data_IF_927023485671
#
_entry.id   IF_927023485671
#
_cell.length_a   1.000
_cell.length_b   1.000
_cell.length_c   1.000
_cell.angle_alpha   90.00
_cell.angle_beta   90.00
_cell.angle_gamma   90.00
#
_symmetry.space_group_name_H-M   'P 1'
#
loop_
_entity.id
_entity.type
_entity.pdbx_description
1 polymer ?
#
# COMPACT_ATOMS: atom_id res chain seq x y z
N UNK A 1 -8.40 6.28 -7.85
CA UNK A 1 -7.37 5.68 -7.08
C UNK A 1 -6.89 5.64 -6.09
N UNK A 2 -6.73 5.36 -4.96
CA UNK A 2 -5.85 5.92 -3.56
C UNK A 2 -4.93 5.27 -4.28
N UNK A 3 -3.81 5.76 -3.41
CA UNK A 3 -2.47 5.65 -3.47
C UNK A 3 -2.15 4.76 -2.62
N UNK A 4 -1.04 3.80 -2.50
CA UNK A 4 -0.58 2.62 -1.18
C UNK A 4 0.12 3.49 -0.24
N UNK A 5 0.41 4.86 -0.86
CA UNK A 5 1.03 5.67 0.96
C UNK A 5 -0.15 6.55 1.76
N UNK A 6 -1.24 6.44 0.88
CA UNK A 6 -3.26 7.22 1.04
C UNK A 6 -3.18 6.16 2.06
N UNK A 7 -3.48 4.69 1.27
CA UNK A 7 -4.00 3.35 1.68
C UNK A 7 -3.23 3.59 3.61
N UNK A 8 -1.75 3.35 3.40
CA UNK A 8 -1.56 3.65 4.92
C UNK A 8 -1.43 4.77 5.74
N UNK A 9 -1.89 5.61 5.20
CA UNK A 9 -1.96 6.67 5.57
C UNK A 9 -0.84 7.85 6.03
N UNK A 10 0.00 7.25 5.23
CA UNK A 10 1.56 8.14 5.68
C UNK A 10 2.37 8.72 4.27
N UNK A 11 3.24 9.53 4.33
CA UNK A 11 3.89 9.86 3.36
C UNK A 11 4.59 9.45 2.48
N UNK A 12 4.89 10.04 1.47
CA UNK A 12 6.10 9.76 0.26
C UNK A 12 7.32 9.34 0.88
N UNK A 13 7.36 9.86 1.37
CA UNK A 13 9.45 9.73 1.98
C UNK A 13 9.31 8.94 3.54
N UNK A 14 7.73 8.61 3.51
CA UNK A 14 8.19 7.78 5.12
C UNK A 14 9.25 6.62 4.92
N UNK A 15 10.03 6.65 6.60
CA UNK A 15 10.63 5.79 6.55
C UNK A 15 9.81 4.14 6.21
N UNK A 16 11.00 2.98 6.36
CA UNK A 16 10.02 1.59 6.51
C UNK A 16 9.83 1.22 7.27
N UNK A 17 9.96 1.75 8.56
CA UNK A 17 9.77 1.53 10.12
C UNK A 17 8.54 2.25 10.30
N UNK A 18 8.07 3.48 9.67
CA UNK A 18 6.69 4.12 9.84
C UNK A 18 5.24 3.62 8.94
N UNK A 19 6.23 3.00 7.67
CA UNK A 19 5.11 2.29 6.57
C UNK A 19 5.10 0.68 7.29
N UNK A 20 5.63 0.52 8.04
CA UNK A 20 5.42 -1.31 8.81
C UNK A 20 4.71 -0.64 10.39
N UNK A 21 4.89 0.57 11.39
CA UNK A 21 3.77 1.00 11.73
C UNK A 21 2.52 1.30 11.87
N UNK A 22 2.46 1.87 10.75
CA UNK A 22 1.20 2.64 10.08
C UNK A 22 0.38 0.91 9.61
N UNK A 23 0.85 0.22 8.51
CA UNK A 23 0.32 -1.85 8.64
C UNK A 23 -0.31 -2.00 9.64
N UNK A 24 0.60 -2.49 10.67
CA UNK A 24 0.35 -3.52 11.99
C UNK A 24 -0.72 -2.17 13.02
N UNK A 25 -0.82 -0.64 12.69
CA UNK A 25 -2.38 -0.10 13.47
C UNK A 25 -3.56 -0.75 12.33
N UNK A 26 -3.45 -0.53 11.12
CA UNK A 26 -4.29 -0.64 10.33
C UNK A 26 -4.87 -2.27 10.23
N UNK A 27 -3.45 -2.84 10.38
CA UNK A 27 -4.50 -4.52 9.96
C UNK A 27 -5.19 -5.06 11.59
N UNK A 28 -4.60 -4.48 12.40
CA UNK A 28 -5.26 -4.47 13.75
C UNK A 28 -6.53 -3.99 13.87
N UNK A 29 -6.83 -2.90 13.18
CA UNK A 29 -8.37 -2.31 12.81
C UNK A 29 -8.94 -3.05 12.15
N UNK A 30 -8.70 -3.56 10.99
CA UNK A 30 -9.55 -4.08 10.02
C UNK A 30 -9.51 -5.63 9.87
N UNK A 31 -8.67 -6.27 11.20
CA UNK A 31 -8.81 -7.87 10.94
C UNK A 31 -10.01 -8.30 10.86
N UNK A 32 -10.37 -9.57 10.48
CA UNK A 32 -11.34 -10.56 10.24
C UNK A 32 -11.66 -10.73 11.72
N UNK A 33 -11.06 -10.75 12.42
CA UNK A 33 -11.34 -11.93 14.00
C UNK A 33 -11.94 -10.81 14.52
N UNK A 34 -11.25 -9.36 14.34
CA UNK A 34 -11.83 -8.33 15.35
C UNK A 34 -12.84 -7.29 15.06
N UNK A 35 -12.52 -7.18 13.44
CA UNK A 35 -13.59 -6.65 13.06
C UNK A 35 -14.18 -7.05 11.87
N UNK A 36 -14.76 -7.93 12.05
CA UNK A 36 -15.80 -8.12 10.55
C UNK A 36 -16.38 -7.35 9.35
N UNK A 37 -16.18 -7.65 8.10
CA UNK A 37 -17.21 -6.79 7.39
C UNK A 37 -16.02 -5.75 6.90
N UNK A 38 -14.84 -5.81 7.10
CA UNK A 38 -13.74 -4.78 6.56
C UNK A 38 -12.68 -5.70 5.90
N UNK A 39 -13.15 -7.10 5.40
CA UNK A 39 -12.23 -7.36 4.44
C UNK A 39 -11.39 -6.50 3.17
N UNK A 40 -12.13 -6.09 2.73
CA UNK A 40 -11.61 -5.14 1.62
C UNK A 40 -10.78 -4.55 1.96
N UNK A 41 -10.61 -3.47 3.17
CA UNK A 41 -9.86 -2.44 3.87
C UNK A 41 -8.40 -3.21 3.98
N UNK A 42 -8.84 -4.41 4.79
CA UNK A 42 -7.98 -5.39 5.22
C UNK A 42 -6.35 -5.87 4.06
N UNK A 43 -7.31 -5.72 2.78
CA UNK A 43 -6.89 -6.45 1.57
C UNK A 43 -6.00 -5.43 0.86
N UNK A 44 -6.65 -4.11 0.37
CA UNK A 44 -5.92 -2.75 0.33
C UNK A 44 -5.08 -2.59 1.38
N UNK A 45 -4.96 -2.45 2.70
CA UNK A 45 -4.20 -2.36 3.90
C UNK A 45 -2.68 -3.81 3.40
N UNK A 46 -3.29 -4.46 3.51
CA UNK A 46 -1.96 -5.83 3.27
C UNK A 46 -1.26 -5.78 1.66
N UNK A 47 -2.14 -5.09 0.26
CA UNK A 47 -1.51 -4.93 -0.51
C UNK A 47 -0.42 -3.69 -0.66
N UNK A 48 -1.19 -2.62 -0.11
CA UNK A 48 0.22 -1.13 0.10
C UNK A 48 1.18 -1.55 0.67
N UNK A 49 1.13 -2.30 1.84
CA UNK A 49 2.36 -3.03 2.50
C UNK A 49 3.38 -3.73 2.05
N UNK A 50 2.40 -4.88 1.19
CA UNK A 50 3.60 -5.40 0.37
C UNK A 50 4.22 -4.79 -0.45
N UNK A 51 3.87 -3.57 -1.40
CA UNK A 51 4.28 -3.38 -2.13
C UNK A 51 5.35 -1.96 -1.08
N UNK A 52 5.09 -1.26 -0.26
CA UNK A 52 5.76 -0.78 0.04
C UNK A 52 6.91 -1.10 0.94
N UNK A 53 6.53 -1.81 1.72
CA UNK A 53 7.57 -2.55 2.59
C UNK A 53 8.67 -2.95 2.16
N UNK A 54 8.62 -3.54 0.59
CA UNK A 54 10.26 -4.02 -0.19
C UNK A 54 10.60 -2.61 -0.86
N UNK A 55 11.99 -2.26 -0.78
CA UNK A 55 12.84 -1.48 -1.35
C UNK A 55 12.52 -1.29 -2.71
N UNK A 56 12.48 -2.45 -3.60
CA UNK A 56 12.54 -2.52 -5.07
C UNK A 56 11.19 -2.68 -5.37
N UNK A 57 10.01 -3.24 -4.65
CA UNK A 57 8.86 -3.48 -5.22
C UNK A 57 8.19 -1.48 -5.14
N UNK A 58 8.68 -1.04 -3.83
CA UNK A 58 8.40 0.56 -3.32
C UNK A 58 9.51 1.48 -4.50
N UNK A 59 10.16 0.42 -5.50
CA UNK A 59 11.02 2.14 -5.77
C UNK A 59 10.62 1.62 -7.59
N UNK A 60 9.72 0.48 -8.16
CA UNK A 60 9.54 0.22 -8.63
C UNK A 60 7.72 0.78 -9.06
N UNK A 61 7.24 0.85 -7.64
CA UNK A 61 5.92 1.35 -7.71
C UNK A 61 6.01 3.20 -7.81
N UNK A 62 7.09 3.66 -7.36
CA UNK A 62 7.75 5.16 -7.05
C UNK A 62 8.03 5.52 -8.68
N UNK A 63 8.92 4.58 -9.42
CA UNK A 63 8.79 5.00 -10.84
C UNK A 63 7.95 5.24 -11.90
N UNK A 64 7.11 3.84 -12.00
CA UNK A 64 5.75 3.02 -12.53
C UNK A 64 4.77 4.82 -12.21
N UNK A 65 4.54 4.86 -11.14
CA UNK A 65 3.77 5.99 -10.44
C UNK A 65 3.92 7.71 -10.88
N UNK A 66 5.44 7.65 -10.87
CA UNK A 66 6.04 8.61 -11.71
C UNK A 66 5.65 9.39 -12.97
N UNK A 67 5.19 8.49 -14.01
CA UNK A 67 4.99 8.31 -15.38
C UNK A 67 3.38 8.64 -15.33
N UNK A 68 3.11 9.85 -14.63
CA UNK A 68 1.85 10.42 -14.90
C UNK A 68 1.38 11.53 -16.47
N UNK A 69 2.50 10.97 -17.21
CA UNK A 69 2.54 11.19 -18.69
C UNK A 69 2.45 10.57 -19.51
N UNK A 70 0.79 9.55 -19.75
CA UNK A 70 0.85 9.66 -21.09
C UNK A 70 1.62 7.68 -21.36
N UNK A 71 0.85 6.56 -21.28
CA UNK A 71 1.02 5.52 -21.78
C UNK A 71 1.40 4.34 -20.57
N UNK A 72 0.61 3.56 -21.07
CA UNK A 72 0.87 1.84 -21.31
C UNK A 72 1.57 1.15 -20.00
N UNK A 73 1.00 0.61 -19.16
CA UNK A 73 1.34 -0.59 -18.41
C UNK A 73 0.36 -1.58 -18.28
N UNK A 74 -0.12 -2.62 -19.24
CA UNK A 74 -1.24 -3.19 -19.29
C UNK A 74 -0.43 -5.17 -18.67
N UNK A 75 -1.40 -5.47 -18.12
CA UNK A 75 -1.55 -7.00 -18.27
C UNK A 75 -0.77 -7.51 -16.94
N UNK A 76 -1.09 -8.39 -16.10
CA UNK A 76 -0.42 -9.00 -15.15
C UNK A 76 -1.49 -10.03 -15.52
N UNK A 77 -1.27 -11.06 -16.05
CA UNK A 77 -2.06 -12.41 -16.26
C UNK A 77 -1.86 -13.02 -15.15
#
# INVERSE_FOLDING_TARGET
MSDHYETLGVERDASADDIKKAYRKLARKYHPDVNPGHEDEFKKVSVAYETLSDPDKRRQYDMGGSTGGAGGFGGFS
#
